data_IF_145852136341
#
_entry.id   IF_145852136341
#
_cell.length_a   1.000
_cell.length_b   1.000
_cell.length_c   1.000
_cell.angle_alpha   90.00
_cell.angle_beta   90.00
_cell.angle_gamma   90.00
#
_symmetry.space_group_name_H-M   'P 1'
#
loop_
_entity.id
_entity.type
_entity.pdbx_description
1 polymer ?
#
# COMPACT_ATOMS: atom_id res chain seq x y z
N UNK A 1 -50.92 -49.54 -38.25
CA UNK A 1 -50.13 -47.86 -38.14
C UNK A 1 -49.64 -47.43 -36.70
N UNK A 2 -49.06 -47.93 -36.34
CA UNK A 2 -48.55 -47.88 -34.56
C UNK A 2 -48.14 -46.63 -34.74
N UNK A 3 -48.53 -45.16 -34.34
CA UNK A 3 -47.58 -43.71 -33.68
C UNK A 3 -46.55 -44.64 -32.59
N UNK A 4 -45.27 -44.55 -32.69
CA UNK A 4 -44.77 -44.36 -31.54
C UNK A 4 -44.37 -43.12 -31.10
N UNK A 5 -44.68 -42.45 -29.61
CA UNK A 5 -44.40 -42.07 -29.15
C UNK A 5 -43.59 -41.90 -27.96
N UNK A 6 -42.37 -41.10 -28.71
CA UNK A 6 -40.74 -40.66 -27.61
C UNK A 6 -40.20 -39.45 -27.65
N UNK A 7 -40.87 -38.90 -27.12
CA UNK A 7 -39.73 -38.36 -26.40
C UNK A 7 -40.08 -37.51 -24.89
N UNK A 8 -39.86 -37.24 -24.11
CA UNK A 8 -39.85 -36.31 -23.15
C UNK A 8 -38.76 -36.39 -22.08
N UNK A 9 -37.47 -37.37 -22.43
CA UNK A 9 -37.17 -37.68 -20.88
C UNK A 9 -35.51 -36.90 -21.20
N UNK A 10 -35.32 -36.27 -21.97
CA UNK A 10 -34.05 -35.05 -22.20
C UNK A 10 -33.46 -33.60 -21.74
N UNK A 11 -34.67 -33.28 -20.87
CA UNK A 11 -35.43 -31.84 -20.90
C UNK A 11 -34.94 -31.47 -19.45
N UNK A 12 -34.97 -32.74 -18.46
CA UNK A 12 -34.76 -32.49 -16.87
C UNK A 12 -33.54 -32.71 -16.38
N UNK A 13 -32.52 -33.50 -17.40
CA UNK A 13 -31.47 -33.58 -16.91
C UNK A 13 -30.07 -32.55 -17.04
N UNK A 14 -30.83 -31.80 -17.95
CA UNK A 14 -29.68 -30.08 -18.47
C UNK A 14 -29.60 -29.24 -17.32
N UNK A 15 -31.35 -29.13 -16.65
CA UNK A 15 -31.56 -28.09 -15.68
C UNK A 15 -31.06 -28.76 -14.67
N UNK A 16 -30.66 -29.57 -14.67
CA UNK A 16 -30.17 -30.26 -12.85
C UNK A 16 -28.36 -29.09 -12.94
N UNK A 17 -27.93 -29.79 -13.53
CA UNK A 17 -26.02 -29.95 -14.08
C UNK A 17 -26.32 -28.24 -14.07
N UNK A 18 -26.97 -28.03 -14.87
CA UNK A 18 -26.70 -25.92 -14.90
C UNK A 18 -26.95 -25.50 -13.44
N UNK A 19 -27.86 -26.00 -12.59
CA UNK A 19 -27.99 -25.79 -11.71
C UNK A 19 -26.70 -25.98 -10.12
N UNK A 20 -26.04 -27.25 -10.73
CA UNK A 20 -24.88 -27.60 -9.42
C UNK A 20 -23.61 -26.71 -9.32
N UNK A 21 -23.52 -26.53 -11.22
CA UNK A 21 -22.60 -25.52 -11.47
C UNK A 21 -22.67 -24.30 -11.01
N UNK A 22 -24.26 -23.79 -11.03
CA UNK A 22 -23.70 -22.28 -10.58
C UNK A 22 -24.01 -22.34 -8.94
N UNK A 23 -24.59 -23.03 -8.04
CA UNK A 23 -24.05 -23.55 -6.54
C UNK A 23 -22.82 -23.48 -6.80
N UNK A 24 -21.85 -24.31 -6.62
CA UNK A 24 -20.46 -24.32 -6.50
C UNK A 24 -19.52 -23.03 -7.13
N UNK A 25 -19.98 -22.05 -8.04
CA UNK A 25 -19.19 -21.00 -8.22
C UNK A 25 -19.63 -19.60 -7.26
N UNK A 26 -20.91 -19.99 -6.57
CA UNK A 26 -21.27 -19.29 -5.66
C UNK A 26 -20.91 -19.39 -4.27
N UNK A 27 -20.35 -20.88 -3.68
CA UNK A 27 -19.65 -21.03 -2.75
C UNK A 27 -18.32 -20.82 -2.63
N UNK A 28 -17.20 -20.45 -3.67
CA UNK A 28 -15.81 -20.67 -3.97
C UNK A 28 -15.63 -18.76 -3.74
N UNK A 29 -16.72 -17.92 -3.89
CA UNK A 29 -16.53 -16.63 -3.52
C UNK A 29 -16.48 -15.95 -2.30
N UNK A 30 -16.90 -16.87 -1.13
CA UNK A 30 -17.41 -16.43 -0.08
C UNK A 30 -16.26 -16.81 1.09
N UNK A 31 -14.81 -16.92 0.62
CA UNK A 31 -13.75 -17.24 1.31
C UNK A 31 -12.31 -17.13 1.18
N UNK A 32 -12.50 -15.71 0.81
CA UNK A 32 -11.73 -14.64 1.40
C UNK A 32 -12.43 -14.00 2.63
N UNK A 33 -11.80 -14.90 4.07
CA UNK A 33 -11.91 -14.51 5.03
C UNK A 33 -10.46 -13.36 5.34
N UNK A 34 -10.86 -12.38 5.39
CA UNK A 34 -9.53 -11.54 6.00
C UNK A 34 -9.49 -11.98 7.26
N UNK A 35 -8.01 -11.93 7.18
CA UNK A 35 -6.94 -12.23 8.44
C UNK A 35 -7.14 -11.74 9.18
N UNK A 36 -7.68 -11.48 10.89
CA UNK A 36 -7.85 -10.47 11.82
C UNK A 36 -6.98 -9.39 11.78
N UNK A 37 -7.12 -8.49 11.70
CA UNK A 37 -6.42 -6.95 11.55
C UNK A 37 -6.01 -7.02 12.84
N UNK A 38 -4.88 -7.29 13.03
CA UNK A 38 -4.00 -6.58 14.75
C UNK A 38 -3.91 -5.08 14.63
N UNK A 39 -4.70 -4.49 15.43
CA UNK A 39 -4.48 -2.99 15.45
C UNK A 39 -2.64 -2.77 15.09
N UNK A 40 -2.30 -2.01 14.64
CA UNK A 40 -0.74 -1.82 14.17
C UNK A 40 -0.53 -0.99 15.56
N UNK A 41 0.42 -1.96 16.72
CA UNK A 41 0.63 -1.04 17.67
C UNK A 41 1.73 0.30 17.48
N UNK A 42 1.01 1.39 18.07
CA UNK A 42 2.15 2.06 17.57
C UNK A 42 3.22 2.50 18.25
N UNK A 43 4.42 3.06 17.45
CA UNK A 43 5.54 2.79 17.45
C UNK A 43 6.03 4.52 18.07
N UNK A 44 6.41 4.97 19.72
CA UNK A 44 7.11 5.96 20.31
C UNK A 44 8.27 6.39 20.31
N UNK A 45 8.83 6.74 19.99
CA UNK A 45 10.72 6.97 20.88
C UNK A 45 10.72 8.64 20.54
N UNK A 46 11.97 8.62 21.63
CA UNK A 46 11.86 9.91 21.71
C UNK A 46 13.29 10.60 20.69
N UNK A 47 13.08 11.77 20.30
CA UNK A 47 13.85 12.92 19.26
C UNK A 47 15.51 11.82 19.27
N UNK A 48 16.28 11.74 20.85
CA UNK A 48 17.28 10.80 20.62
C UNK A 48 17.25 9.37 20.33
N UNK A 49 15.96 8.65 20.41
CA UNK A 49 16.18 7.14 19.88
C UNK A 49 15.94 7.09 18.37
N UNK A 50 15.49 7.85 17.76
CA UNK A 50 15.14 8.52 16.12
C UNK A 50 16.20 8.89 15.69
N UNK A 51 17.39 9.77 16.41
CA UNK A 51 18.75 10.48 15.89
C UNK A 51 19.33 9.09 15.32
N UNK A 52 19.31 8.36 16.69
CA UNK A 52 20.32 6.35 16.76
C UNK A 52 20.08 5.82 15.88
N UNK A 53 18.48 5.65 15.36
CA UNK A 53 18.13 4.56 14.64
C UNK A 53 17.85 4.99 12.66
N UNK A 54 17.72 6.51 12.97
CA UNK A 54 17.77 6.84 11.28
C UNK A 54 18.99 7.50 11.02
N UNK A 55 19.26 7.61 9.38
CA UNK A 55 20.13 8.64 8.77
C UNK A 55 20.10 10.04 9.04
N UNK A 56 21.18 10.86 9.20
CA UNK A 56 20.57 12.20 9.29
C UNK A 56 19.88 12.88 8.34
N UNK A 57 19.60 12.38 6.97
CA UNK A 57 17.98 12.70 6.40
C UNK A 57 17.15 11.89 6.42
N UNK A 58 17.09 10.88 6.60
CA UNK A 58 15.77 10.22 7.37
C UNK A 58 15.19 10.85 8.62
N UNK A 59 16.07 11.38 9.40
CA UNK A 59 15.36 11.73 10.45
C UNK A 59 15.07 13.21 10.28
N UNK A 60 15.94 14.13 9.31
CA UNK A 60 15.46 15.34 8.80
C UNK A 60 14.11 15.21 7.60
N UNK A 61 13.86 14.32 7.20
CA UNK A 61 12.35 14.08 6.59
C UNK A 61 11.49 13.60 7.15
N UNK A 62 11.56 12.24 7.96
CA UNK A 62 10.39 11.71 8.81
C UNK A 62 9.83 12.56 9.98
N UNK A 63 10.88 13.24 10.63
CA UNK A 63 10.21 13.96 12.00
C UNK A 63 10.79 15.19 12.12
N UNK A 64 11.19 15.71 10.63
CA UNK A 64 11.44 17.03 10.83
C UNK A 64 10.51 17.92 10.00
N UNK A 65 9.54 16.98 9.09
CA UNK A 65 8.65 17.49 8.04
C UNK A 65 9.64 18.54 7.16
N UNK A 66 10.85 17.45 6.40
CA UNK A 66 12.08 17.88 5.61
C UNK A 66 11.24 17.17 4.13
N UNK A 67 11.77 17.48 2.88
CA UNK A 67 11.77 17.46 2.16
C UNK A 67 13.11 17.05 1.33
N UNK A 68 13.07 15.81 0.63
CA UNK A 68 14.44 15.20 0.07
C UNK A 68 14.55 16.20 -1.48
N UNK A 69 16.02 16.18 -2.31
CA UNK A 69 15.96 16.83 -3.25
C UNK A 69 15.20 15.96 -4.67
N UNK A 70 14.65 16.99 -5.64
CA UNK A 70 13.88 16.18 -6.32
C UNK A 70 15.12 15.73 -7.27
N UNK A 71 14.66 14.42 -8.09
CA UNK A 71 15.76 13.94 -8.71
C UNK A 71 16.71 12.92 -8.40
N UNK A 72 17.12 13.03 -7.24
CA UNK A 72 17.82 12.84 -6.65
C UNK A 72 18.05 10.91 -6.78
N UNK A 73 19.53 10.57 -6.55
CA UNK A 73 19.54 9.26 -6.35
C UNK A 73 18.47 8.11 -6.07
N UNK A 74 17.95 8.34 -4.98
CA UNK A 74 16.92 7.80 -4.00
C UNK A 74 15.62 7.60 -5.31
N UNK A 75 15.11 8.52 -6.74
CA UNK A 75 14.29 8.66 -7.02
C UNK A 75 14.56 7.65 -8.15
N UNK A 76 16.05 7.70 -8.80
CA UNK A 76 16.36 7.06 -9.68
C UNK A 76 16.58 5.76 -9.70
N UNK A 77 17.05 5.35 -8.36
CA UNK A 77 16.91 3.51 -8.06
C UNK A 77 15.05 3.41 -7.82
N UNK A 78 14.38 4.08 -7.13
CA UNK A 78 12.95 3.62 -7.16
C UNK A 78 12.47 3.44 -8.78
N UNK A 79 12.92 4.58 -9.87
CA UNK A 79 12.01 4.06 -10.64
C UNK A 79 12.76 2.97 -11.32
N UNK A 80 14.26 2.19 -11.08
CA UNK A 80 14.21 1.08 -11.14
C UNK A 80 13.85 -0.03 -10.86
N UNK A 81 13.45 -0.21 -9.37
CA UNK A 81 12.64 -0.92 -8.64
C UNK A 81 11.60 -1.11 -9.36
N UNK A 82 11.73 -2.84 -9.61
CA UNK A 82 9.96 -3.57 -10.04
C UNK A 82 9.23 -3.99 -9.01
N UNK A 83 8.94 -5.30 -9.20
CA UNK A 83 8.10 -5.95 -8.50
C UNK A 83 8.20 -5.70 -6.95
N UNK A 84 7.65 -5.24 -5.84
CA UNK A 84 7.88 -5.36 -3.84
C UNK A 84 6.99 -4.25 -3.84
N UNK A 85 7.17 -4.38 -2.05
CA UNK A 85 6.47 -3.69 -1.19
C UNK A 85 7.71 -2.80 -0.24
N UNK A 86 6.64 -1.23 -0.41
CA UNK A 86 7.86 -0.39 0.18
C UNK A 86 6.96 -0.16 1.34
N UNK A 87 8.30 0.16 2.47
CA UNK A 87 8.02 0.21 3.89
C UNK A 87 8.30 1.05 4.70
N UNK A 88 7.74 1.85 5.79
CA UNK A 88 8.54 3.11 6.50
C UNK A 88 9.83 2.41 6.54
N UNK A 89 10.62 3.70 6.95
CA UNK A 89 12.01 3.52 7.15
C UNK A 89 12.47 3.15 8.55
N UNK A 90 11.10 4.28 9.08
CA UNK A 90 11.19 4.51 10.59
C UNK A 90 10.74 2.97 11.69
N UNK A 91 9.61 2.79 11.21
CA UNK A 91 9.37 1.61 11.65
C UNK A 91 8.75 0.75 11.31
N UNK A 92 9.18 0.24 10.01
CA UNK A 92 8.66 -0.86 9.29
C UNK A 92 7.53 -1.11 8.74
N UNK A 93 6.47 -0.46 9.19
CA UNK A 93 4.86 -0.51 8.54
C UNK A 93 4.89 -0.56 7.06
N UNK A 94 4.13 -1.31 6.33
CA UNK A 94 3.52 -1.47 5.18
C UNK A 94 3.06 -0.19 4.45
N UNK A 95 3.99 0.22 3.58
CA UNK A 95 2.96 1.46 3.41
C UNK A 95 2.59 1.63 1.51
N UNK A 96 3.41 0.79 0.91
CA UNK A 96 3.00 1.28 -0.66
C UNK A 96 3.60 -0.14 -1.45
N UNK A 97 2.84 -0.61 -2.54
CA UNK A 97 3.54 -1.63 -3.41
C UNK A 97 3.65 -0.93 -4.78
N UNK A 98 4.50 -1.85 -5.13
CA UNK A 98 5.09 -1.81 -6.84
C UNK A 98 3.59 -1.86 -7.66
N UNK A 99 2.45 -1.99 -7.06
CA UNK A 99 1.44 -2.64 -8.22
C UNK A 99 0.35 -0.86 -8.48
N UNK A 100 0.75 -0.06 -7.27
CA UNK A 100 0.62 1.58 -7.17
C UNK A 100 1.07 2.26 -7.79
N UNK A 101 2.53 1.80 -8.07
CA UNK A 101 3.48 2.91 -8.67
C UNK A 101 3.31 3.35 -9.92
N UNK A 102 3.71 4.69 -10.16
CA UNK A 102 3.42 5.21 -11.79
C UNK A 102 4.79 6.48 -11.91
N UNK A 103 4.85 6.62 -12.57
CA UNK A 103 5.95 8.04 -13.20
C UNK A 103 5.14 9.10 -13.25
N UNK A 104 4.73 9.98 -12.71
CA UNK A 104 4.41 11.33 -12.49
C UNK A 104 5.03 12.60 -12.76
N UNK A 105 6.51 12.24 -12.90
CA UNK A 105 7.59 12.75 -13.88
C UNK A 105 8.18 13.50 -12.83
N UNK A 106 7.55 13.66 -11.41
CA UNK A 106 7.50 14.49 -10.39
C UNK A 106 9.27 14.78 -9.85
N UNK A 107 9.81 13.92 -9.88
CA UNK A 107 10.91 13.84 -9.59
C UNK A 107 11.06 12.93 -7.80
N UNK A 108 10.09 12.70 -7.21
CA UNK A 108 9.53 11.88 -6.28
C UNK A 108 9.22 10.55 -6.04
N UNK A 109 9.45 9.71 -5.94
CA UNK A 109 8.75 8.28 -6.01
C UNK A 109 6.84 8.61 -6.03
N UNK A 110 6.09 8.21 -6.67
CA UNK A 110 4.77 8.27 -7.00
C UNK A 110 3.96 6.98 -6.83
N UNK A 111 2.74 7.48 -6.30
CA UNK A 111 1.78 5.91 -5.89
C UNK A 111 0.62 6.60 -6.31
N UNK A 112 -0.48 5.88 -6.65
CA UNK A 112 -2.03 6.31 -7.02
C UNK A 112 -3.20 5.90 -5.95
N UNK A 113 -2.22 4.36 -4.88
CA UNK A 113 -2.49 4.36 -3.78
C UNK A 113 -2.08 3.71 -2.73
N UNK A 114 -2.22 3.66 -1.30
CA UNK A 114 -1.62 2.90 -0.32
C UNK A 114 -1.73 1.35 -0.98
N UNK A 115 -0.49 0.59 0.26
CA UNK A 115 -0.74 -0.80 0.49
C UNK A 115 -1.93 -1.30 0.82
N UNK A 116 -2.35 -0.64 2.27
CA UNK A 116 -3.11 -0.54 3.02
C UNK A 116 -3.50 1.07 3.60
N UNK A 117 -4.48 1.63 3.32
CA UNK A 117 -4.99 2.80 4.08
C UNK A 117 -5.03 3.29 5.53
N UNK A 118 -4.89 1.79 6.21
CA UNK A 118 -4.60 2.21 7.36
C UNK A 118 -3.60 2.52 8.03
N UNK A 119 -2.24 1.85 6.96
CA UNK A 119 -1.48 2.41 7.53
C UNK A 119 -0.55 4.27 7.33
N UNK A 120 -1.51 4.67 6.27
CA UNK A 120 -0.69 6.07 5.92
C UNK A 120 -2.09 6.70 7.13
N UNK A 121 -1.92 7.85 6.96
CA UNK A 121 -2.75 9.12 7.83
C UNK A 121 -2.59 10.73 7.09
N UNK A 122 -3.49 11.04 6.71
CA UNK A 122 -3.71 12.10 5.99
C UNK A 122 -4.28 13.56 6.87
N UNK A 123 -3.17 14.42 7.07
CA UNK A 123 -3.58 15.60 7.68
C UNK A 123 -3.25 16.40 6.91
N UNK A 124 -4.23 17.40 7.30
CA UNK A 124 -4.39 19.35 7.10
C UNK A 124 -3.02 19.66 6.92
N UNK A 125 -2.21 20.11 5.98
CA UNK A 125 -1.13 20.70 6.01
C UNK A 125 -1.23 22.59 5.21
N UNK A 126 -1.48 22.59 6.72
CA UNK A 126 -1.59 25.03 6.57
C UNK A 126 -0.66 25.52 5.90
N UNK A 127 0.92 25.22 6.10
CA UNK A 127 2.23 25.90 6.23
C UNK A 127 2.74 26.16 5.09
N UNK A 128 3.16 27.24 4.96
CA UNK A 128 4.09 28.54 4.11
C UNK A 128 2.75 28.94 2.92
N UNK A 129 1.48 29.03 3.76
CA UNK A 129 0.24 29.58 2.95
C UNK A 129 -0.19 28.80 2.27
N UNK A 130 -0.08 27.66 1.75
CA UNK A 130 -0.51 26.23 0.76
C UNK A 130 -1.37 26.20 1.65
N UNK A 131 -2.60 24.96 1.47
CA UNK A 131 -3.32 24.29 1.28
C UNK A 131 -3.30 22.93 1.12
N UNK A 132 -2.68 21.98 1.56
CA UNK A 132 -2.08 20.72 0.98
C UNK A 132 -2.98 19.31 2.03
N UNK A 133 -2.58 18.35 1.95
CA UNK A 133 -2.94 16.65 2.39
C UNK A 133 -1.24 16.18 2.67
N UNK A 134 -1.26 16.20 3.79
CA UNK A 134 -0.06 15.58 3.79
C UNK A 134 -0.15 14.58 4.68
N UNK A 135 0.83 13.87 3.90
CA UNK A 135 0.99 12.10 4.26
C UNK A 135 2.00 11.61 5.19
N UNK A 136 1.51 10.61 6.47
CA UNK A 136 2.18 10.43 7.44
C UNK A 136 1.97 8.88 7.38
N UNK A 137 2.80 8.35 8.07
CA UNK A 137 3.22 6.67 8.71
C UNK A 137 1.74 6.82 9.70
N UNK A 138 0.99 6.15 9.55
CA UNK A 138 0.01 5.76 10.71
C UNK A 138 0.39 5.31 12.03
N UNK A 139 1.53 4.24 12.19
CA UNK A 139 2.32 3.42 12.87
C UNK A 139 3.01 4.54 14.17
N UNK A 140 3.70 5.27 13.48
CA UNK A 140 5.19 6.32 13.89
C UNK A 140 4.63 7.54 13.53
N UNK A 141 4.15 8.14 13.39
CA UNK A 141 3.57 9.61 12.90
C UNK A 141 4.56 10.22 11.67
N UNK A 142 5.42 9.49 11.33
CA UNK A 142 6.57 10.27 10.49
C UNK A 142 6.17 11.05 9.15
N UNK A 143 6.72 12.08 9.19
CA UNK A 143 6.46 12.58 7.96
C UNK A 143 6.96 11.58 6.13
N UNK A 144 6.37 11.67 5.33
CA UNK A 144 5.93 10.75 4.63
C UNK A 144 6.48 11.45 2.90
N UNK A 145 5.47 12.69 3.02
CA UNK A 145 5.31 13.58 1.46
C UNK A 145 4.05 14.30 1.91
N UNK A 146 3.22 14.38 0.44
CA UNK A 146 1.81 15.05 0.54
C UNK A 146 0.99 14.38 -0.63
N UNK A 147 -0.75 14.42 -0.71
CA UNK A 147 -1.36 13.61 -1.59
C UNK A 147 -1.20 14.66 -2.27
N UNK A 148 -2.31 14.59 -3.71
CA UNK A 148 -2.58 15.34 -5.12
C UNK A 148 -3.52 15.03 -5.29
N UNK A 149 -4.56 15.14 -5.57
CA UNK A 149 -5.74 14.72 -6.67
C UNK A 149 -6.46 15.98 -7.23
N UNK A 150 -6.66 15.35 -9.05
CA UNK A 150 -7.73 16.18 -9.72
C UNK A 150 -6.46 16.58 -10.67
N UNK A 151 -5.12 15.87 -10.59
CA UNK A 151 -3.79 16.27 -11.72
C UNK A 151 -4.16 15.82 -12.89
N UNK A 152 -5.26 15.03 -13.14
CA UNK A 152 -5.77 14.39 -14.56
C UNK A 152 -4.91 13.63 -15.08
N UNK A 153 -4.22 12.37 -14.08
CA UNK A 153 -3.04 11.27 -13.98
C UNK A 153 -4.56 10.13 -14.78
N UNK A 154 -4.05 9.52 -15.56
CA UNK A 154 -4.48 8.43 -15.85
C UNK A 154 -4.15 6.79 -15.12
N UNK A 155 -4.73 7.11 -13.57
CA UNK A 155 -4.46 6.31 -12.73
C UNK A 155 -5.98 5.97 -12.18
N UNK A 156 -6.10 4.88 -11.17
CA UNK A 156 -7.82 4.42 -11.21
C UNK A 156 -8.50 5.47 -10.13
N UNK A 157 -7.57 5.97 -9.69
CA UNK A 157 -7.98 7.16 -8.36
C UNK A 157 -7.91 8.48 -8.86
N UNK A 158 -6.94 8.93 -10.01
CA UNK A 158 -6.70 10.27 -10.20
C UNK A 158 -6.19 11.19 -8.56
N UNK A 159 -5.46 10.07 -8.06
CA UNK A 159 -4.19 10.54 -7.06
C UNK A 159 -3.28 10.31 -6.98
N UNK A 160 -2.41 11.21 -6.48
CA UNK A 160 -0.95 11.08 -6.33
C UNK A 160 -0.34 11.30 -5.02
N UNK A 161 0.06 10.03 -4.74
CA UNK A 161 0.95 10.18 -3.42
C UNK A 161 1.93 10.27 -3.55
N UNK A 162 2.63 11.67 -3.31
CA UNK A 162 4.21 12.01 -3.61
C UNK A 162 4.89 11.95 -2.37
N UNK A 163 5.83 10.92 -2.25
CA UNK A 163 6.55 10.47 -1.64
C UNK A 163 7.71 10.94 -0.92
N UNK A 164 8.62 11.28 0.03
CA UNK A 164 10.00 11.10 -0.47
C UNK A 164 10.63 10.08 -0.18
N UNK A 165 11.11 9.16 -0.75
CA UNK A 165 12.06 8.46 -1.21
C UNK A 165 12.77 7.60 -0.37
N UNK A 166 13.43 8.61 1.05
CA UNK A 166 13.91 8.19 1.24
C UNK A 166 13.68 7.73 3.08
N UNK A 167 12.53 8.05 3.27
CA UNK A 167 11.62 7.48 4.06
C UNK A 167 10.42 5.97 3.75
N UNK A 168 11.21 5.46 2.50
CA UNK A 168 10.68 4.38 2.60
C UNK A 168 12.12 3.19 1.98
N UNK A 169 11.36 1.95 2.54
CA UNK A 169 12.46 1.10 2.17
C UNK A 169 11.86 -0.56 1.40
N UNK A 170 12.42 -0.47 0.49
CA UNK A 170 11.96 -1.20 -0.42
C UNK A 170 12.29 -2.77 -0.30
N UNK A 171 11.60 -3.45 -0.25
CA UNK A 171 11.86 -5.26 -0.46
C UNK A 171 10.87 -5.54 -1.66
N UNK A 172 12.24 -6.73 -2.60
CA UNK A 172 11.70 -7.39 -3.88
C UNK A 172 10.64 -8.26 -3.53
N UNK A 173 9.77 -8.49 -4.63
CA UNK A 173 8.38 -9.46 -4.67
C UNK A 173 9.48 -10.85 -4.48
N UNK A 174 9.01 -11.48 -2.96
CA UNK A 174 9.84 -12.95 -2.81
C UNK A 174 11.33 -12.81 -1.93
N UNK A 175 11.17 -11.73 -1.44
CA UNK A 175 12.04 -11.88 -0.35
C UNK A 175 11.29 -11.70 1.05
N UNK A 176 11.41 -11.94 1.77
CA UNK A 176 10.80 -11.77 3.06
C UNK A 176 11.75 -10.34 3.76
N UNK A 177 10.80 -9.61 4.50
CA UNK A 177 11.48 -8.05 4.95
C UNK A 177 12.24 -9.25 6.27
N UNK A 178 13.70 -8.78 6.88
CA UNK A 178 14.10 -9.54 7.77
C UNK A 178 13.71 -8.34 8.58
N UNK A 179 12.77 -9.28 10.12
CA UNK A 179 12.06 -8.65 10.93
C UNK A 179 13.35 -8.16 11.75
N UNK A 180 13.86 -6.45 12.02
CA UNK A 180 14.45 -6.56 13.02
C UNK A 180 14.50 -6.62 14.05
N UNK A 181 15.28 -7.36 14.95
CA UNK A 181 14.43 -8.02 16.44
C UNK A 181 14.09 -6.72 17.05
N UNK A 182 12.83 -6.52 17.90
CA UNK A 182 12.90 -5.02 18.51
C UNK A 182 13.23 -6.36 20.09
N UNK A 183 14.72 -5.26 20.73
CA UNK A 183 14.73 -5.80 21.76
C UNK A 183 13.81 -5.66 22.87
N UNK A 184 13.41 -6.93 23.57
CA UNK A 184 12.27 -6.39 24.68
C UNK A 184 13.65 -6.20 25.80
N UNK A 185 13.52 -4.86 25.85
CA UNK A 185 14.38 -4.51 27.38
C UNK A 185 13.33 -5.20 28.33
N UNK A 186 13.50 -6.38 29.22
CA UNK A 186 12.44 -6.43 30.14
C UNK A 186 13.10 -5.64 31.43
N UNK A 187 12.50 -5.35 31.97
CA UNK A 187 12.65 -4.35 33.31
C UNK A 187 12.43 -5.63 34.25
#
# INVERSE_FOLDING_TARGET
MKKILIPILIATLGLFVAKVIAQEKSQNMETAKTAPEQPTKKVEKTDAEWQKELTPEQYRVLRKSGTEAAHGEVYKEFKQQKGGTYYCAGCGAKLFTSEHKFDAHCGWPAFYDAADNKNVKLVDDVSFGMIRTEVRCATCDGHLGHLFKGEGFDTPKDQRYCINGVTLTFVPAGEEKKETPVEKKEK
#
